data_IF_367948741993
#
_entry.id   IF_367948741993
#
_cell.length_a   1.000
_cell.length_b   1.000
_cell.length_c   1.000
_cell.angle_alpha   90.00
_cell.angle_beta   90.00
_cell.angle_gamma   90.00
#
_symmetry.space_group_name_H-M   'P 1'
#
loop_
_entity.id
_entity.type
_entity.pdbx_description
1 polymer ?
#
# COMPACT_ATOMS: atom_id res chain seq x y z
N UNK A 1 -13.94 -45.71 -3.20
CA UNK A 1 -12.70 -45.14 -2.51
C UNK A 1 -12.13 -44.12 -3.81
N UNK A 2 -12.17 -44.21 -4.83
CA UNK A 2 -11.42 -43.23 -5.63
C UNK A 2 -11.96 -41.80 -5.85
N UNK A 3 -13.21 -40.87 -5.16
CA UNK A 3 -13.17 -39.76 -5.06
C UNK A 3 -12.81 -38.62 -4.73
N UNK A 4 -12.83 -39.38 -3.31
CA UNK A 4 -11.72 -38.75 -2.31
C UNK A 4 -10.55 -37.94 -2.54
N UNK A 5 -9.64 -38.81 -3.49
CA UNK A 5 -8.64 -38.47 -3.55
C UNK A 5 -8.36 -36.90 -5.17
N UNK A 6 -9.34 -36.96 -5.25
CA UNK A 6 -9.03 -35.59 -6.61
C UNK A 6 -9.69 -34.53 -5.91
N UNK A 7 -10.42 -34.67 -5.14
CA UNK A 7 -10.57 -33.00 -4.10
C UNK A 7 -9.44 -32.68 -3.25
N UNK A 8 -8.70 -33.82 -2.03
CA UNK A 8 -7.91 -33.37 -1.54
C UNK A 8 -6.67 -32.57 -3.11
N UNK A 9 -6.65 -33.08 -3.88
CA UNK A 9 -5.37 -32.71 -4.62
C UNK A 9 -5.97 -31.23 -5.57
N UNK A 10 -7.35 -30.69 -5.61
CA UNK A 10 -7.45 -29.50 -6.07
C UNK A 10 -7.65 -28.63 -5.12
N UNK A 11 -7.75 -28.89 -3.60
CA UNK A 11 -7.25 -28.46 -2.20
C UNK A 11 -6.64 -27.29 -2.09
N UNK A 12 -5.55 -28.48 -2.73
CA UNK A 12 -3.95 -28.62 -1.95
C UNK A 12 -3.34 -27.81 -2.96
N UNK A 13 -3.68 -27.33 -4.34
CA UNK A 13 -2.98 -26.47 -5.45
C UNK A 13 -3.77 -25.09 -5.43
N UNK A 14 -5.51 -25.13 -5.10
CA UNK A 14 -6.13 -23.62 -5.25
C UNK A 14 -5.74 -22.68 -3.72
N UNK A 15 -5.62 -23.25 -2.65
CA UNK A 15 -5.19 -22.89 -1.59
C UNK A 15 -3.74 -21.59 -2.20
N UNK A 16 -2.75 -22.20 -2.70
CA UNK A 16 -1.10 -21.67 -2.89
C UNK A 16 -1.45 -20.41 -4.17
N UNK A 17 -2.73 -20.35 -4.59
CA UNK A 17 -3.03 -19.26 -5.85
C UNK A 17 -3.83 -18.35 -4.88
N UNK A 18 -4.97 -18.68 -4.28
CA UNK A 18 -5.60 -17.91 -3.70
C UNK A 18 -4.61 -16.81 -2.48
N UNK A 19 -3.72 -17.88 -2.06
CA UNK A 19 -2.64 -17.45 -0.81
C UNK A 19 -2.56 -16.07 -1.60
N UNK A 20 -1.53 -16.37 -2.58
CA UNK A 20 -0.88 -15.88 -4.37
C UNK A 20 -0.92 -14.16 -3.96
N UNK A 21 -2.75 -14.70 -4.58
CA UNK A 21 -3.77 -13.35 -5.17
C UNK A 21 -4.04 -12.43 -3.91
N UNK A 22 -3.36 -12.95 -2.45
CA UNK A 22 -4.00 -11.70 -1.03
C UNK A 22 -2.76 -11.29 -0.47
N UNK A 23 -1.48 -11.96 -0.65
CA UNK A 23 -0.44 -12.01 -0.32
C UNK A 23 -0.20 -10.15 0.38
N UNK A 24 -0.26 -9.48 -1.01
CA UNK A 24 0.02 -7.95 -0.57
C UNK A 24 -0.79 -7.35 0.39
N UNK A 25 -2.18 -7.67 -0.05
CA UNK A 25 -2.79 -7.08 1.06
C UNK A 25 -2.66 -7.50 2.54
N UNK A 26 -2.46 -8.51 2.50
CA UNK A 26 -1.80 -9.48 3.84
C UNK A 26 -0.55 -8.51 4.47
N UNK A 27 0.41 -8.54 3.39
CA UNK A 27 1.31 -7.73 4.07
C UNK A 27 1.29 -6.02 4.96
N UNK A 28 0.61 -5.85 3.77
CA UNK A 28 -0.29 -4.24 3.78
C UNK A 28 -0.80 -3.81 5.23
N UNK A 29 -1.49 -5.09 5.65
CA UNK A 29 -2.59 -4.79 6.94
C UNK A 29 -1.60 -4.84 7.83
N UNK A 30 -0.72 -5.84 7.51
CA UNK A 30 0.29 -6.45 8.61
C UNK A 30 1.23 -5.26 8.87
N UNK A 31 1.93 -4.03 7.94
CA UNK A 31 2.61 -3.46 8.11
C UNK A 31 1.96 -1.97 8.51
N UNK A 32 0.52 -1.80 8.40
CA UNK A 32 -0.75 -0.66 9.15
C UNK A 32 -0.22 -1.34 10.69
N UNK A 33 -0.43 -2.29 11.14
CA UNK A 33 -0.44 -2.60 12.39
C UNK A 33 0.83 -2.14 12.93
N UNK A 34 1.74 -2.49 12.53
CA UNK A 34 3.29 -2.15 12.76
C UNK A 34 3.41 -0.92 12.82
N UNK A 35 2.62 0.10 12.10
CA UNK A 35 2.86 1.65 11.59
C UNK A 35 1.98 2.11 13.03
N UNK A 36 0.88 1.62 12.70
CA UNK A 36 -0.18 1.99 14.09
C UNK A 36 0.67 1.57 15.60
N UNK A 37 1.24 0.56 15.50
CA UNK A 37 2.00 0.47 16.89
C UNK A 37 3.64 1.14 16.97
N UNK A 38 4.07 2.26 16.02
CA UNK A 38 5.39 3.12 15.80
C UNK A 38 6.55 2.16 16.16
N UNK A 39 6.14 0.92 15.36
CA UNK A 39 7.50 0.22 14.97
C UNK A 39 8.61 0.62 14.38
N UNK A 40 8.40 1.61 13.17
CA UNK A 40 9.25 2.43 12.63
C UNK A 40 9.28 3.70 13.41
N UNK A 41 10.66 3.92 14.16
CA UNK A 41 10.91 5.08 14.67
C UNK A 41 12.06 5.83 13.58
N UNK A 42 11.98 7.35 14.16
CA UNK A 42 12.94 7.63 12.96
C UNK A 42 14.86 7.51 13.02
N UNK A 43 14.93 7.21 12.07
CA UNK A 43 16.47 6.28 11.88
C UNK A 43 17.50 7.62 12.20
N UNK A 44 17.19 8.45 12.28
CA UNK A 44 18.03 10.01 12.35
C UNK A 44 18.61 10.05 14.27
N UNK A 45 17.52 8.82 14.94
CA UNK A 45 17.86 8.66 16.29
C UNK A 45 19.25 7.30 16.39
N UNK A 46 20.11 6.93 16.97
CA UNK A 46 20.80 5.67 17.50
C UNK A 46 20.31 5.19 17.57
N UNK A 47 20.11 3.87 17.66
CA UNK A 47 19.24 2.85 18.28
C UNK A 47 18.10 1.83 17.04
N UNK A 48 18.60 1.91 15.76
CA UNK A 48 17.99 1.03 14.69
C UNK A 48 18.22 0.02 14.69
N UNK A 49 17.43 -0.89 15.23
CA UNK A 49 17.78 -2.39 15.77
C UNK A 49 17.37 -3.32 14.38
N UNK A 50 18.28 -4.39 13.92
CA UNK A 50 17.91 -5.01 12.65
C UNK A 50 16.99 -5.64 11.93
N UNK A 51 16.17 -5.66 13.14
CA UNK A 51 14.68 -6.14 12.88
C UNK A 51 13.75 -5.15 11.93
N UNK A 52 13.92 -3.91 11.92
CA UNK A 52 12.92 -3.31 11.03
C UNK A 52 13.92 -2.80 9.88
N UNK A 53 15.06 -2.84 9.41
CA UNK A 53 15.56 -3.02 8.06
C UNK A 53 15.22 -4.37 7.56
N UNK A 54 15.13 -5.57 8.04
CA UNK A 54 14.82 -6.31 7.81
C UNK A 54 12.86 -6.81 7.31
N UNK A 55 12.16 -6.12 8.37
CA UNK A 55 10.42 -5.94 7.81
C UNK A 55 10.91 -5.30 6.53
N UNK A 56 11.39 -4.04 6.50
CA UNK A 56 11.72 -3.04 5.12
C UNK A 56 11.80 -3.32 3.75
N UNK A 57 13.18 -4.51 4.24
CA UNK A 57 13.67 -5.23 3.08
C UNK A 57 12.27 -6.70 2.33
N UNK A 58 11.63 -7.33 3.72
CA UNK A 58 10.57 -7.84 2.99
C UNK A 58 9.33 -7.30 2.23
N UNK A 59 8.97 -5.86 2.87
CA UNK A 59 8.06 -5.19 2.17
C UNK A 59 8.71 -5.04 0.49
N UNK A 60 9.39 -4.63 0.47
CA UNK A 60 10.52 -4.15 -0.61
C UNK A 60 10.70 -5.40 -1.47
N UNK A 61 10.99 -6.68 -1.10
CA UNK A 61 11.31 -8.15 -1.55
C UNK A 61 9.90 -8.13 -2.53
N UNK A 62 8.75 -8.09 -1.30
CA UNK A 62 7.13 -8.54 -1.77
C UNK A 62 6.75 -7.55 -2.84
N UNK A 63 7.15 -6.44 -2.87
CA UNK A 63 6.96 -5.26 -3.91
C UNK A 63 7.48 -5.72 -5.22
N UNK A 64 8.73 -6.23 -4.82
CA UNK A 64 9.92 -6.25 -6.21
C UNK A 64 9.22 -7.62 -7.06
N UNK A 65 8.62 -8.48 -6.36
CA UNK A 65 7.96 -9.61 -6.59
C UNK A 65 7.38 -9.49 -7.70
N UNK A 66 6.22 -9.05 -6.85
CA UNK A 66 5.04 -8.41 -7.63
C UNK A 66 5.05 -8.00 -8.83
N UNK A 67 6.21 -6.89 -9.31
CA UNK A 67 6.32 -5.91 -10.29
C UNK A 67 7.11 -7.10 -11.70
N UNK A 68 8.23 -7.83 -10.65
CA UNK A 68 8.03 -8.47 -11.82
C UNK A 68 7.44 -9.93 -11.67
N UNK A 69 6.73 -10.49 -11.51
CA UNK A 69 6.01 -10.93 -11.66
C UNK A 69 4.36 -10.58 -12.77
N UNK A 70 4.16 -8.90 -12.76
CA UNK A 70 3.57 -8.29 -13.52
C UNK A 70 3.86 -8.53 -15.09
N UNK A 71 5.64 -7.78 -14.86
CA UNK A 71 5.82 -7.75 -16.36
C UNK A 71 5.82 -8.80 -17.06
N UNK A 72 6.40 -10.32 -16.48
CA UNK A 72 6.57 -11.21 -16.75
C UNK A 72 5.17 -11.70 -17.26
N UNK A 73 4.08 -11.21 -17.04
CA UNK A 73 2.69 -11.66 -17.37
C UNK A 73 1.92 -11.16 -18.35
N UNK A 74 2.26 -11.68 -20.06
CA UNK A 74 1.30 -10.86 -20.76
C UNK A 74 0.00 -10.73 -20.46
N UNK A 75 -0.02 -9.74 -20.96
CA UNK A 75 -1.93 -9.22 -20.45
C UNK A 75 -3.33 -9.99 -20.89
N UNK A 76 -2.79 -11.01 -22.10
CA UNK A 76 -3.87 -11.73 -23.28
C UNK A 76 -4.93 -12.75 -22.28
N UNK A 77 -4.80 -12.43 -20.77
CA UNK A 77 -6.41 -13.29 -20.54
C UNK A 77 -6.07 -13.05 -19.18
N UNK A 78 -6.13 -11.98 -18.44
CA UNK A 78 -6.86 -11.78 -17.48
C UNK A 78 -8.88 -10.76 -17.85
N UNK A 79 -9.29 -11.38 -16.96
CA UNK A 79 -10.90 -10.90 -16.10
C UNK A 79 -10.41 -9.26 -16.13
N UNK A 80 -11.10 -8.50 -16.62
CA UNK A 80 -10.87 -7.01 -15.94
C UNK A 80 -11.45 -6.75 -14.01
N UNK A 81 -12.14 -7.43 -13.69
CA UNK A 81 -12.10 -7.36 -12.08
C UNK A 81 -10.71 -8.08 -11.50
N UNK A 82 -10.02 -9.32 -11.98
CA UNK A 82 -8.85 -9.47 -11.57
C UNK A 82 -7.73 -8.51 -11.87
N UNK A 83 -7.56 -8.14 -12.89
CA UNK A 83 -6.43 -7.32 -13.47
C UNK A 83 -6.75 -5.77 -12.08
N UNK A 84 -8.16 -5.18 -12.42
CA UNK A 84 -8.61 -4.45 -11.25
C UNK A 84 -8.09 -4.66 -9.47
N UNK A 85 -7.99 -6.25 -9.11
CA UNK A 85 -7.63 -6.62 -8.17
C UNK A 85 -6.36 -6.29 -7.80
N UNK A 86 -5.64 -6.62 -9.04
CA UNK A 86 -4.01 -6.74 -9.03
C UNK A 86 -3.75 -5.52 -8.86
N UNK A 87 -4.19 -4.38 -9.41
CA UNK A 87 -3.48 -3.00 -9.66
C UNK A 87 -3.81 -2.58 -7.96
N UNK A 88 -5.12 -2.84 -7.49
CA UNK A 88 -5.09 -2.31 -6.22
C UNK A 88 -4.22 -3.05 -5.10
N UNK A 89 -4.11 -4.25 -4.98
CA UNK A 89 -2.63 -5.05 -4.26
C UNK A 89 -1.85 -4.13 -4.68
N UNK A 90 -1.68 -3.86 -6.03
CA UNK A 90 0.16 -3.47 -6.04
C UNK A 90 0.37 -2.51 -5.66
N UNK A 91 -0.70 -1.10 -5.98
CA UNK A 91 -0.60 0.44 -5.34
C UNK A 91 -0.79 0.50 -3.75
N UNK A 92 -1.82 -0.62 -3.25
CA UNK A 92 -1.56 -0.21 -1.73
C UNK A 92 -0.64 -1.21 -1.19
N UNK A 93 0.23 -1.79 -2.08
CA UNK A 93 1.66 -2.42 -1.02
C UNK A 93 3.01 -1.33 -1.75
N UNK A 94 2.56 -0.50 -2.62
CA UNK A 94 3.45 0.68 -3.08
C UNK A 94 3.23 2.03 -1.90
N UNK A 95 1.91 2.43 -1.54
CA UNK A 95 1.77 3.57 -0.52
C UNK A 95 2.06 2.49 1.06
N UNK A 96 1.85 1.48 0.87
CA UNK A 96 2.61 1.32 2.60
C UNK A 96 3.99 1.05 2.12
N UNK A 97 4.75 1.06 1.67
CA UNK A 97 6.18 1.05 1.11
C UNK A 97 6.61 2.87 1.30
N UNK A 98 5.86 3.77 0.73
CA UNK A 98 6.09 4.93 1.13
C UNK A 98 5.47 5.43 2.12
N UNK A 99 4.88 5.10 3.08
CA UNK A 99 4.39 4.91 4.86
C UNK A 99 5.47 4.71 5.56
N UNK A 100 5.72 3.44 5.58
CA UNK A 100 6.98 2.99 5.95
C UNK A 100 8.30 3.85 5.64
N UNK A 101 8.42 4.25 4.51
CA UNK A 101 9.75 5.22 4.37
C UNK A 101 9.75 6.41 4.76
N UNK A 102 8.23 7.02 5.14
CA UNK A 102 7.82 8.17 5.70
C UNK A 102 8.22 8.35 6.88
N UNK A 103 7.95 6.86 7.69
CA UNK A 103 7.68 6.58 9.38
C UNK A 103 9.64 6.76 9.44
N UNK A 104 10.43 5.87 9.25
CA UNK A 104 11.54 5.99 8.81
C UNK A 104 12.64 7.28 8.87
N UNK A 105 11.76 8.13 8.27
CA UNK A 105 12.37 9.51 8.13
C UNK A 105 12.04 10.34 8.89
N UNK A 106 11.31 10.36 9.87
CA UNK A 106 10.35 11.78 10.54
C UNK A 106 8.88 11.75 10.85
N UNK A 107 8.35 10.82 10.08
CA UNK A 107 7.01 10.80 10.14
C UNK A 107 6.22 11.94 9.37
N UNK A 108 5.15 12.27 10.19
CA UNK A 108 5.02 13.98 9.84
C UNK A 108 5.59 14.97 9.42
N UNK A 109 6.49 14.91 9.95
CA UNK A 109 7.49 16.15 9.94
C UNK A 109 8.72 15.99 9.06
N UNK A 110 8.44 14.79 7.98
CA UNK A 110 9.15 14.26 7.11
C UNK A 110 9.48 15.14 5.67
N UNK A 111 10.97 15.83 5.33
CA UNK A 111 11.04 16.52 3.87
C UNK A 111 10.70 15.36 3.18
N UNK A 112 10.50 14.13 3.08
CA UNK A 112 10.23 12.95 1.76
C UNK A 112 8.51 13.28 1.95
N UNK A 113 7.80 14.29 2.36
CA UNK A 113 6.18 14.20 2.02
C UNK A 113 5.76 14.58 0.77
N UNK A 114 6.52 15.13 0.56
CA UNK A 114 5.86 15.89 -1.05
C UNK A 114 6.18 14.76 -2.26
N UNK A 115 6.92 13.79 -1.39
CA UNK A 115 6.79 12.19 -2.66
C UNK A 115 5.18 11.51 -2.69
N UNK A 116 5.12 11.38 -1.19
CA UNK A 116 3.59 10.86 -0.88
C UNK A 116 2.51 11.72 -2.04
N UNK A 117 2.23 13.02 -2.09
CA UNK A 117 1.21 13.39 -2.69
C UNK A 117 1.92 13.53 -4.12
N UNK A 118 2.70 13.40 -4.80
CA UNK A 118 3.15 13.11 -5.90
C UNK A 118 2.72 11.42 -6.51
N UNK A 119 2.78 10.10 -5.28
CA UNK A 119 2.24 8.89 -5.81
C UNK A 119 0.76 9.15 -5.45
N UNK A 120 0.34 9.21 -4.18
CA UNK A 120 -1.28 9.39 -4.51
C UNK A 120 -1.45 10.13 -5.64
N UNK A 121 -1.29 11.05 -6.14
CA UNK A 121 -2.15 12.09 -7.33
C UNK A 121 -1.34 10.96 -8.48
N UNK A 122 -0.77 10.06 -8.87
CA UNK A 122 -0.72 8.89 -9.89
C UNK A 122 -1.29 8.09 -9.50
N UNK A 123 -1.45 7.34 -8.48
CA UNK A 123 -2.45 6.13 -8.26
C UNK A 123 -3.44 6.77 -8.67
N UNK A 124 -4.22 8.21 -8.44
CA UNK A 124 -5.44 8.54 -9.04
C UNK A 124 -5.78 8.42 -10.22
N UNK A 125 -4.50 9.10 -10.91
CA UNK A 125 -4.21 9.54 -12.10
C UNK A 125 -4.40 7.89 -13.43
N UNK A 126 -3.26 7.01 -13.23
CA UNK A 126 -3.21 6.02 -13.69
C UNK A 126 -4.03 4.75 -13.79
N UNK A 127 -5.34 5.20 -12.33
CA UNK A 127 -5.71 4.00 -12.42
C UNK A 127 -7.36 4.46 -12.53
N UNK A 128 -8.33 3.24 -12.79
CA UNK A 128 -9.87 3.46 -13.39
C UNK A 128 -10.45 4.20 -11.79
N UNK A 129 -11.30 4.63 -11.73
CA UNK A 129 -11.65 5.31 -10.77
C UNK A 129 -12.19 4.61 -9.86
N UNK A 130 -12.46 3.31 -9.94
CA UNK A 130 -12.84 1.95 -8.85
C UNK A 130 -11.93 1.37 -8.28
N UNK A 131 -10.63 2.08 -8.75
CA UNK A 131 -9.40 1.44 -8.07
C UNK A 131 -8.92 2.37 -7.54
N UNK A 132 -8.50 4.01 -7.70
CA UNK A 132 -7.96 5.14 -7.51
C UNK A 132 -8.46 6.09 -6.63
N UNK A 133 -10.12 5.59 -6.15
CA UNK A 133 -10.77 6.25 -5.14
C UNK A 133 -10.94 5.51 -4.22
N UNK A 134 -10.69 4.37 -4.13
CA UNK A 134 -10.26 3.56 -2.42
C UNK A 134 -8.90 3.45 -2.31
N UNK A 135 -7.97 3.63 -2.98
CA UNK A 135 -6.67 3.94 -2.76
C UNK A 135 -6.59 5.39 -2.53
N UNK A 136 -6.70 6.06 -2.85
CA UNK A 136 -7.20 7.65 -2.12
C UNK A 136 -7.39 7.56 -1.09
N UNK A 137 -8.35 6.77 -0.68
CA UNK A 137 -9.24 6.66 0.54
C UNK A 137 -7.97 5.44 1.57
N UNK A 138 -7.77 4.67 1.07
CA UNK A 138 -6.68 4.09 2.11
C UNK A 138 -5.36 5.19 2.11
N UNK A 139 -5.19 5.93 1.59
CA UNK A 139 -4.16 7.09 1.59
C UNK A 139 -4.46 7.84 3.07
N UNK A 140 -5.72 8.60 2.89
CA UNK A 140 -5.89 9.25 4.37
C UNK A 140 -5.98 7.89 5.55
N UNK A 141 -6.21 6.62 5.24
CA UNK A 141 -6.39 5.72 6.34
C UNK A 141 -4.78 5.87 6.59
N UNK A 142 -3.99 5.51 6.22
CA UNK A 142 -2.21 5.65 6.57
C UNK A 142 -2.22 6.56 7.07
N UNK A 143 -2.43 7.66 6.77
CA UNK A 143 -2.15 9.33 7.10
C UNK A 143 -2.37 9.27 8.46
N UNK A 144 -3.99 8.82 8.76
CA UNK A 144 -4.57 8.63 10.12
C UNK A 144 -4.07 7.80 11.12
N UNK A 145 -3.60 6.92 10.88
CA UNK A 145 -2.35 5.91 11.37
C UNK A 145 -1.13 5.84 11.86
N UNK A 146 -0.48 7.38 10.61
CA UNK A 146 0.85 7.67 11.11
C UNK A 146 0.18 9.09 12.16
N UNK A 147 -0.55 9.84 12.21
CA UNK A 147 -0.87 11.28 13.07
C UNK A 147 -1.50 10.84 14.20
N UNK A 148 -2.34 9.88 14.26
CA UNK A 148 -2.68 9.10 15.38
C UNK A 148 -2.43 7.79 15.88
N UNK A 149 -1.25 7.06 15.62
CA UNK A 149 -0.34 6.59 16.31
C UNK A 149 0.16 6.61 18.12
N UNK A 150 -0.06 6.11 18.52
CA UNK A 150 0.33 5.78 20.02
C UNK A 150 1.54 6.32 20.01
N UNK A 151 2.37 6.13 19.21
CA UNK A 151 4.13 6.49 19.60
C UNK A 151 4.65 7.60 18.75
N UNK A 152 3.77 8.81 18.42
CA UNK A 152 3.76 9.37 17.64
C UNK A 152 3.67 10.78 18.79
N UNK A 153 4.25 11.85 18.73
CA UNK A 153 3.84 13.18 19.44
C UNK A 153 2.17 13.72 19.58
N UNK A 154 1.80 14.27 20.44
CA UNK A 154 0.60 14.77 20.12
C UNK A 154 0.36 15.83 18.82
N UNK A 155 1.31 16.47 18.71
CA UNK A 155 1.81 17.31 17.42
C UNK A 155 0.99 17.07 16.02
N UNK A 156 1.59 15.85 16.00
CA UNK A 156 1.89 15.26 14.63
C UNK A 156 0.27 14.85 14.32
N UNK A 157 -1.01 14.89 14.98
CA UNK A 157 -2.22 15.37 14.95
C UNK A 157 -2.74 16.29 14.36
N UNK A 158 -2.38 17.36 14.85
CA UNK A 158 -2.51 18.52 14.17
C UNK A 158 -1.78 18.70 12.90
N UNK A 159 -1.57 18.11 12.13
CA UNK A 159 -1.03 18.26 10.81
C UNK A 159 -1.46 17.18 9.85
N UNK A 160 -2.52 16.31 10.24
CA UNK A 160 -3.78 15.43 9.79
C UNK A 160 -4.77 16.31 8.97
N UNK A 161 -5.08 17.13 9.31
CA UNK A 161 -6.18 18.02 8.22
C UNK A 161 -5.44 18.57 7.26
N UNK A 162 -4.12 18.94 6.89
CA UNK A 162 -3.92 19.82 6.17
C UNK A 162 -3.11 18.21 5.38
N UNK A 163 -2.73 17.67 5.89
CA UNK A 163 -2.29 15.91 4.57
C UNK A 163 -3.13 16.07 4.21
N UNK A 164 -4.68 15.28 4.71
CA UNK A 164 -5.44 14.84 4.22
C UNK A 164 -6.50 16.05 3.71
N UNK A 165 -6.54 16.92 3.60
CA UNK A 165 -6.59 17.57 2.48
C UNK A 165 -6.29 17.79 1.04
N UNK A 166 -4.48 18.00 1.57
CA UNK A 166 -3.48 17.67 -0.17
C UNK A 166 -4.25 16.43 -0.71
N UNK A 167 -4.73 15.51 -0.07
CA UNK A 167 -4.76 14.41 -0.64
C UNK A 167 -6.19 14.10 -1.62
N UNK A 168 -7.20 14.59 -0.47
CA UNK A 168 -8.40 14.85 -1.24
C UNK A 168 -8.41 15.83 -2.27
N UNK A 169 -7.47 16.98 -2.30
CA UNK A 169 -7.23 18.33 -3.49
C UNK A 169 -6.70 17.44 -4.66
N UNK A 170 -5.73 16.29 -4.16
CA UNK A 170 -5.09 16.41 -5.27
C UNK A 170 -5.49 15.04 -6.39
N UNK A 171 -6.67 14.53 -5.19
CA UNK A 171 -7.41 13.25 -5.93
C UNK A 171 -8.56 13.97 -6.47
N UNK A 172 -9.43 14.95 -6.29
CA UNK A 172 -10.37 15.37 -6.91
C UNK A 172 -10.06 16.01 -8.20
N UNK A 173 -8.81 16.94 -8.25
CA UNK A 173 -8.01 17.69 -9.70
C UNK A 173 -7.66 16.65 -10.48
N UNK A 174 -7.41 15.07 -10.41
CA UNK A 174 -7.23 14.06 -10.56
C UNK A 174 -8.18 13.17 -11.77
N UNK A 175 -9.42 13.81 -10.78
CA UNK A 175 -10.53 12.95 -11.51
C UNK A 175 -11.57 13.63 -12.70
N UNK A 176 -11.36 15.08 -11.77
CA UNK A 176 -11.47 16.03 -12.46
C UNK A 176 -10.96 16.05 -13.85
N UNK A 177 -9.81 16.60 -13.91
CA UNK A 177 -9.35 16.56 -15.47
C UNK A 177 -9.10 15.61 -16.23
N UNK A 178 -8.73 14.33 -15.81
CA UNK A 178 -9.06 12.93 -16.51
C UNK A 178 -10.38 12.32 -17.00
N UNK A 179 -11.31 12.66 -16.20
CA UNK A 179 -12.89 12.32 -16.26
C UNK A 179 -13.84 13.09 -17.23
N UNK A 180 -13.07 15.06 -17.63
CA UNK A 180 -13.96 15.71 -18.02
C UNK A 180 -13.51 15.86 -19.58
N UNK A 181 -12.50 14.94 -19.81
CA UNK A 181 -11.86 15.05 -21.32
C UNK A 181 -12.49 13.49 -21.97
N UNK A 182 -12.72 12.52 -21.47
CA UNK A 182 -13.25 10.90 -21.79
C UNK A 182 -14.84 11.30 -22.05
#
# INVERSE_FOLDING_TARGET
MRRLGRIRARTVFELPRLLRGGIGFAVSAAFVVLLWRGWFPDLRLPGAGYGRAVAAAILTAVLAGKIAARVRTTERRRTPSREAFSDAELALLLLTAVYVVLAISGGVASPVYPLLYAVVSFLVTFHRLAVGLPLAVAAIGFEAVLSFSPAMPPESAAAFPEHAGFIIIFGMLNVVFLHAEV
#
